data_IF_136143959460
#
_entry.id   IF_136143959460
#
_cell.length_a   1.000
_cell.length_b   1.000
_cell.length_c   1.000
_cell.angle_alpha   90.00
_cell.angle_beta   90.00
_cell.angle_gamma   90.00
#
_symmetry.space_group_name_H-M   'P 1'
#
loop_
_entity.id
_entity.type
_entity.pdbx_description
1 polymer ?
#
# COMPACT_ATOMS: atom_id res chain seq x y z
N UNK A 1 1.52 -22.13 15.32
CA UNK A 1 0.06 -21.26 15.11
C UNK A 1 0.19 -19.88 13.98
N UNK A 2 -0.91 -20.76 13.07
CA UNK A 2 -0.96 -20.27 11.74
C UNK A 2 -1.83 -18.82 12.53
N UNK A 3 -1.23 -17.30 12.20
CA UNK A 3 -1.72 -16.30 12.31
C UNK A 3 -3.17 -15.79 11.49
N UNK A 4 -4.46 -15.77 12.16
CA UNK A 4 -5.79 -15.37 11.66
C UNK A 4 -5.41 -14.28 10.99
N UNK A 5 -5.80 -14.08 9.39
CA UNK A 5 -5.58 -12.64 8.78
C UNK A 5 -6.83 -11.92 9.63
N UNK A 6 -6.38 -10.48 10.08
CA UNK A 6 -7.15 -9.52 10.87
C UNK A 6 -7.93 -8.98 9.61
N UNK A 7 -8.67 -9.07 9.73
CA UNK A 7 -10.22 -8.07 9.13
C UNK A 7 -9.97 -7.05 9.79
N UNK A 8 -9.29 -5.56 8.69
CA UNK A 8 -9.28 -3.78 9.69
C UNK A 8 -10.20 -3.19 9.54
N UNK A 9 -10.93 -2.53 10.86
CA UNK A 9 -11.90 -1.74 10.55
C UNK A 9 -11.03 -0.74 10.14
N UNK A 10 -11.58 0.18 9.53
CA UNK A 10 -10.98 1.89 9.40
C UNK A 10 -10.94 2.39 10.30
N UNK A 11 -10.03 3.39 11.07
CA UNK A 11 -9.62 4.47 11.49
C UNK A 11 -10.28 5.32 12.38
N UNK A 12 -11.50 5.89 10.84
CA UNK A 12 -11.49 7.26 11.12
C UNK A 12 -13.36 7.79 10.97
N UNK A 13 -14.39 6.59 10.44
CA UNK A 13 -15.57 6.74 10.40
C UNK A 13 -16.68 5.73 10.51
N UNK A 14 -17.69 5.72 10.73
CA UNK A 14 -19.05 5.05 11.05
C UNK A 14 -19.09 5.33 10.05
N UNK A 15 -19.96 4.49 8.69
CA UNK A 15 -20.41 4.84 7.50
C UNK A 15 -21.21 5.98 7.50
N UNK A 16 -20.73 6.81 5.86
CA UNK A 16 -22.11 6.75 4.62
C UNK A 16 -20.93 7.45 3.93
N UNK A 17 -20.89 7.20 2.62
CA UNK A 17 -20.35 7.75 1.52
C UNK A 17 -19.23 7.32 0.70
N UNK A 18 -19.02 6.94 -0.13
CA UNK A 18 -17.93 6.51 -1.57
C UNK A 18 -16.96 5.92 -0.71
N UNK A 19 -16.29 4.87 -1.79
CA UNK A 19 -14.99 4.40 -1.37
C UNK A 19 -13.59 4.81 -1.45
N UNK A 20 -13.38 6.03 -0.83
CA UNK A 20 -11.80 6.47 -0.59
C UNK A 20 -10.77 5.09 -0.90
N UNK A 21 -11.03 5.14 -1.92
CA UNK A 21 -9.60 4.14 -2.27
C UNK A 21 -8.31 4.35 -1.42
N UNK A 22 -7.89 3.78 -0.24
CA UNK A 22 -6.76 4.26 0.54
C UNK A 22 -5.45 3.80 -0.58
N UNK A 23 -4.37 4.63 -0.50
CA UNK A 23 -3.22 4.63 -0.97
C UNK A 23 -2.84 3.10 -0.74
N UNK A 24 -3.03 2.77 0.44
CA UNK A 24 -2.08 1.14 0.68
C UNK A 24 -2.86 0.51 -0.23
N UNK A 25 -4.14 0.45 -0.51
CA UNK A 25 -5.32 -0.62 -0.89
C UNK A 25 -4.31 -0.40 -2.97
N UNK A 26 -3.87 0.47 -3.35
CA UNK A 26 -3.47 0.77 -4.84
C UNK A 26 -1.79 0.25 -4.54
N UNK A 27 -1.17 0.53 -3.23
CA UNK A 27 0.36 0.01 -3.09
C UNK A 27 -0.15 -1.31 -3.84
N UNK A 28 -0.99 -2.33 -2.78
CA UNK A 28 -0.94 -3.75 -2.60
C UNK A 28 -1.71 -4.45 -3.90
N UNK A 29 -2.52 -3.53 -4.83
CA UNK A 29 -2.49 -4.20 -6.21
C UNK A 29 -1.83 -4.01 -6.80
N UNK A 30 -0.86 -2.65 -6.94
CA UNK A 30 0.70 -2.30 -8.28
C UNK A 30 1.35 -3.30 -7.62
N UNK A 31 1.50 -3.80 -6.60
CA UNK A 31 2.69 -5.10 -5.44
C UNK A 31 2.38 -6.52 -6.64
N UNK A 32 0.55 -6.49 -6.64
CA UNK A 32 -0.06 -8.05 -7.10
C UNK A 32 0.19 -7.95 -8.42
N UNK A 33 -0.18 -6.72 -9.38
CA UNK A 33 0.45 -6.37 -10.96
C UNK A 33 1.69 -7.11 -11.43
N UNK A 34 2.59 -6.60 -10.52
CA UNK A 34 3.74 -6.63 -10.79
C UNK A 34 4.31 -8.26 -10.41
N UNK A 35 3.54 -9.13 -9.87
CA UNK A 35 3.98 -10.46 -9.55
C UNK A 35 4.64 -10.27 -8.18
N UNK A 36 4.74 -9.45 -7.37
CA UNK A 36 5.47 -9.27 -5.98
C UNK A 36 4.76 -10.02 -4.86
N UNK A 37 6.00 -10.55 -3.62
CA UNK A 37 5.60 -10.85 -2.02
C UNK A 37 5.25 -9.67 -1.57
N UNK A 38 5.05 -9.29 -0.53
CA UNK A 38 5.24 -8.23 0.35
C UNK A 38 6.69 -8.29 0.96
N UNK A 39 7.17 -9.38 1.21
CA UNK A 39 8.88 -9.49 1.03
C UNK A 39 9.43 -8.87 -0.08
N UNK A 40 9.10 -9.61 -1.28
CA UNK A 40 10.12 -8.71 -2.58
C UNK A 40 10.37 -7.44 -2.64
N UNK A 41 8.52 -6.75 -2.37
CA UNK A 41 8.20 -5.41 -2.36
C UNK A 41 9.27 -4.64 -1.46
N UNK A 42 9.42 -5.09 0.35
CA UNK A 42 9.67 -4.97 0.98
C UNK A 42 11.52 -4.88 1.10
N UNK A 43 11.54 -5.54 0.56
CA UNK A 43 13.64 -5.69 0.10
C UNK A 43 13.75 -4.78 -0.86
N UNK A 44 13.25 -4.20 -1.53
CA UNK A 44 13.28 -2.75 -2.31
C UNK A 44 13.16 -1.52 -1.76
N UNK A 45 12.59 -1.66 -0.70
CA UNK A 45 11.60 -0.30 -0.06
C UNK A 45 12.39 -0.04 1.24
N UNK A 46 12.66 1.19 2.05
CA UNK A 46 13.52 1.86 3.21
C UNK A 46 12.89 1.62 4.24
N UNK A 47 11.69 0.15 4.48
CA UNK A 47 10.67 0.05 5.36
C UNK A 47 10.91 -1.86 5.18
N UNK A 48 10.11 -2.16 6.48
CA UNK A 48 10.50 -3.83 7.30
C UNK A 48 9.43 -4.75 6.04
N UNK A 49 9.17 -5.70 5.83
CA UNK A 49 7.68 -6.32 5.45
C UNK A 49 6.31 -6.44 6.14
N UNK A 50 6.16 -6.19 7.85
CA UNK A 50 5.84 -5.38 8.55
C UNK A 50 4.98 -4.26 8.49
N UNK A 51 6.13 -3.45 8.08
CA UNK A 51 5.79 -1.87 7.86
C UNK A 51 4.61 -1.46 6.64
N UNK A 52 5.42 -2.27 5.71
CA UNK A 52 4.67 -2.26 4.42
C UNK A 52 3.12 -2.82 4.75
N UNK A 53 3.34 -4.04 4.96
CA UNK A 53 1.94 -4.97 5.34
C UNK A 53 0.56 -3.94 6.61
N UNK A 54 1.82 -2.95 6.97
CA UNK A 54 0.58 -1.87 8.25
C UNK A 54 0.52 -1.11 6.73
N UNK A 55 1.35 -0.40 5.67
CA UNK A 55 0.91 0.85 5.24
C UNK A 55 -0.43 0.53 3.98
N UNK A 56 -0.22 -1.45 3.51
CA UNK A 56 -1.16 -1.90 2.56
C UNK A 56 -2.22 -1.95 2.66
N UNK A 57 -2.69 -1.35 3.82
CA UNK A 57 -4.13 -1.56 4.46
C UNK A 57 -4.25 -0.34 5.86
N UNK A 58 -3.82 1.08 5.60
CA UNK A 58 -3.87 2.03 5.92
C UNK A 58 -3.96 1.59 7.48
N UNK A 59 -3.11 1.36 8.20
CA UNK A 59 -2.72 1.15 9.32
C UNK A 59 -1.08 2.39 9.90
N UNK A 60 -0.87 2.48 8.55
CA UNK A 60 0.73 3.25 8.30
C UNK A 60 0.40 4.10 7.16
N UNK A 61 1.15 5.38 7.20
CA UNK A 61 1.40 6.52 5.88
C UNK A 61 3.03 5.75 5.80
N UNK A 62 2.86 6.08 4.55
CA UNK A 62 4.29 5.84 3.59
C UNK A 62 4.51 7.45 3.85
N UNK A 63 6.24 7.54 4.08
CA UNK A 63 7.45 8.53 4.28
C UNK A 63 7.42 8.88 3.12
N UNK A 64 7.72 10.07 2.75
CA UNK A 64 8.22 10.59 1.00
C UNK A 64 9.72 9.49 0.77
N UNK A 65 10.54 9.16 1.59
CA UNK A 65 11.38 8.06 1.68
C UNK A 65 10.70 6.54 0.38
N UNK A 66 9.84 6.52 1.37
CA UNK A 66 8.81 5.22 0.95
C UNK A 66 8.57 5.70 -0.58
N UNK A 67 7.43 6.54 -0.49
CA UNK A 67 6.92 6.92 -1.77
C UNK A 67 7.99 7.27 -2.91
N UNK A 68 8.90 7.58 -2.86
CA UNK A 68 9.76 7.45 -4.29
C UNK A 68 10.44 6.34 -4.13
N UNK A 69 10.64 5.59 -2.99
CA UNK A 69 10.96 3.84 -3.50
C UNK A 69 10.08 3.32 -4.38
N UNK A 70 8.83 3.31 -3.59
CA UNK A 70 7.56 2.83 -4.40
C UNK A 70 7.55 3.18 -5.76
N UNK A 71 7.68 4.11 -6.37
CA UNK A 71 7.69 4.63 -7.85
C UNK A 71 8.79 3.99 -8.32
N UNK A 72 9.91 4.09 -7.89
CA UNK A 72 11.46 3.50 -8.55
C UNK A 72 10.80 1.76 -8.55
N UNK A 73 10.43 0.94 -7.37
CA UNK A 73 10.56 -0.09 -7.32
C UNK A 73 9.07 -0.69 -8.40
N UNK A 74 8.22 -0.32 -8.45
CA UNK A 74 7.16 -0.39 -9.18
C UNK A 74 7.27 0.27 -10.81
N UNK A 75 8.27 0.92 -10.89
CA UNK A 75 8.14 1.78 -12.42
C UNK A 75 6.78 2.49 -12.56
N UNK A 76 6.31 2.91 -11.95
CA UNK A 76 5.26 4.15 -12.26
C UNK A 76 5.56 5.17 -11.63
N UNK A 77 4.95 6.74 -11.88
CA UNK A 77 4.47 7.76 -11.55
C UNK A 77 4.30 8.03 -10.51
N UNK A 78 4.21 9.06 -9.71
CA UNK A 78 3.64 9.48 -8.65
C UNK A 78 1.99 9.51 -8.27
N UNK A 79 1.58 10.52 -10.12
CA UNK A 79 0.08 10.39 -9.67
C UNK A 79 -0.69 9.33 -9.99
N UNK A 80 0.08 7.78 -10.86
CA UNK A 80 -0.73 7.01 -10.29
C UNK A 80 -0.62 6.43 -9.18
N UNK A 81 0.45 6.60 -8.31
CA UNK A 81 0.47 6.06 -7.22
C UNK A 81 -0.57 6.42 -6.20
N UNK A 82 -0.70 7.93 -6.25
CA UNK A 82 -1.97 8.64 -5.58
C UNK A 82 -2.78 8.88 -5.73
N UNK A 83 -3.61 9.25 -7.03
CA UNK A 83 -4.58 9.49 -7.69
C UNK A 83 -5.03 8.39 -8.51
N UNK A 84 -4.18 7.75 -8.68
CA UNK A 84 -4.89 5.85 -9.78
C UNK A 84 -4.66 6.04 -11.21
N UNK A 85 -4.37 7.10 -11.75
CA UNK A 85 -4.07 7.03 -12.63
C UNK A 85 -5.38 7.64 -13.37
N UNK A 86 -5.37 9.06 -14.23
CA UNK A 86 -6.98 9.20 -15.01
C UNK A 86 -6.02 8.44 -16.33
N UNK A 87 -6.30 7.85 -16.79
CA UNK A 87 -5.66 6.90 -18.45
C UNK A 87 -5.83 8.48 -19.26
#
# INVERSE_FOLDING_TARGET
>A
MLRTPQKKPCPTCGGSGEIAIHIGDRIADLRKKAGLTQQDLADKLPVTRPQLANIECGRGEPSMSTLQALCMALEIDADTLLFGGEE
#
